data_IF_920473778753
#
_entry.id   IF_920473778753
#
_cell.length_a   1.000
_cell.length_b   1.000
_cell.length_c   1.000
_cell.angle_alpha   90.00
_cell.angle_beta   90.00
_cell.angle_gamma   90.00
#
_symmetry.space_group_name_H-M   'P 1'
#
loop_
_entity.id
_entity.type
_entity.pdbx_description
1 polymer ?
#
# COMPACT_ATOMS: atom_id res chain seq x y z
N UNK A 1 8.75 20.10 16.12
CA UNK A 1 8.00 20.21 14.96
C UNK A 1 8.77 19.06 14.05
N UNK A 2 7.56 18.20 13.47
CA UNK A 2 7.95 17.09 12.56
C UNK A 2 7.96 17.21 11.35
N UNK A 3 8.50 16.78 10.26
CA UNK A 3 8.33 16.98 8.75
C UNK A 3 8.66 15.34 8.19
N UNK A 4 8.09 14.66 8.01
CA UNK A 4 8.33 13.43 7.34
C UNK A 4 7.42 13.24 5.83
N UNK A 5 8.76 11.92 5.28
CA UNK A 5 8.09 12.58 3.74
C UNK A 5 8.03 10.25 3.80
N UNK A 6 6.63 10.05 3.14
CA UNK A 6 6.33 8.64 3.04
C UNK A 6 5.91 8.38 1.38
N UNK A 7 7.00 7.63 1.35
CA UNK A 7 6.68 7.27 -0.06
C UNK A 7 6.03 5.67 -0.01
N UNK A 8 5.23 5.92 -0.58
CA UNK A 8 3.89 3.98 -0.29
C UNK A 8 3.74 3.69 -1.71
N UNK A 9 4.57 2.31 -1.71
CA UNK A 9 4.80 1.34 -2.76
C UNK A 9 3.69 0.59 -2.59
N UNK A 10 2.72 -0.01 -3.67
CA UNK A 10 2.41 -1.11 -4.28
C UNK A 10 3.23 -2.45 -4.22
N UNK A 11 3.25 -3.18 -3.54
CA UNK A 11 3.81 -4.64 -3.97
C UNK A 11 3.72 -4.89 -5.64
N UNK A 12 4.87 -5.41 -6.10
CA UNK A 12 5.11 -5.99 -7.32
C UNK A 12 3.89 -7.12 -8.14
N UNK A 13 3.69 -7.14 -9.30
CA UNK A 13 2.71 -7.50 -10.28
C UNK A 13 2.58 -9.28 -9.98
N UNK A 14 1.72 -10.12 -9.05
CA UNK A 14 1.87 -11.21 -9.13
C UNK A 14 0.97 -12.48 -9.99
N UNK A 15 1.49 -13.53 -9.99
CA UNK A 15 0.82 -14.76 -10.58
C UNK A 15 -0.98 -14.25 -10.30
N UNK A 16 -1.19 -13.93 -9.15
CA UNK A 16 -2.86 -14.18 -8.63
C UNK A 16 -3.40 -12.77 -9.56
N UNK A 17 -2.46 -11.56 -9.25
CA UNK A 17 -2.67 -10.58 -10.81
C UNK A 17 -2.83 -10.73 -11.94
N UNK A 18 -2.19 -11.26 -12.06
CA UNK A 18 -1.94 -11.77 -13.63
C UNK A 18 -3.78 -12.76 -14.23
N UNK A 19 -3.60 -13.46 -13.06
CA UNK A 19 -5.29 -14.56 -13.51
C UNK A 19 -5.84 -13.82 -12.67
N UNK A 20 -6.23 -12.77 -12.38
CA UNK A 20 -7.41 -11.63 -11.67
C UNK A 20 -7.86 -12.23 -10.64
N UNK A 21 -7.19 -13.15 -9.61
CA UNK A 21 -7.56 -13.95 -8.40
C UNK A 21 -7.61 -12.55 -7.29
N UNK A 22 -8.57 -12.87 -6.46
CA UNK A 22 -8.77 -11.90 -5.25
C UNK A 22 -7.45 -12.50 -4.58
N UNK A 23 -6.54 -11.39 -3.78
CA UNK A 23 -5.42 -11.52 -3.03
C UNK A 23 -5.38 -10.61 -1.93
N UNK A 24 -5.67 -11.95 -0.60
CA UNK A 24 -5.51 -10.90 0.69
C UNK A 24 -4.91 -11.11 1.45
N UNK A 25 -5.02 -12.04 2.34
CA UNK A 25 -3.47 -12.92 2.97
C UNK A 25 -2.87 -13.82 2.53
N UNK A 26 -3.64 -14.93 1.36
CA UNK A 26 -3.48 -15.56 0.07
C UNK A 26 -1.72 -14.58 -0.51
N UNK A 27 -1.18 -15.39 -1.06
CA UNK A 27 -0.09 -15.25 -1.76
C UNK A 27 0.64 -16.31 -2.97
N UNK A 28 1.26 -15.40 -4.05
CA UNK A 28 1.13 -15.99 -5.23
C UNK A 28 2.60 -15.08 -5.17
N UNK A 29 4.01 -15.87 -6.22
CA UNK A 29 5.11 -14.92 -6.35
C UNK A 29 5.24 -14.13 -7.28
N UNK A 30 5.75 -13.14 -7.41
CA UNK A 30 5.81 -11.78 -7.99
C UNK A 30 6.17 -12.65 -9.79
N UNK A 31 5.48 -11.86 -10.67
CA UNK A 31 6.14 -12.21 -12.14
C UNK A 31 7.09 -11.60 -12.41
N UNK A 32 7.60 -11.74 -13.25
CA UNK A 32 8.86 -10.99 -14.12
C UNK A 32 8.58 -9.70 -14.15
N UNK A 33 7.32 -9.10 -14.98
CA UNK A 33 7.06 -7.79 -15.00
C UNK A 33 7.09 -6.94 -13.30
N UNK A 34 6.35 -8.34 -12.41
CA UNK A 34 6.38 -7.45 -11.04
C UNK A 34 7.88 -7.39 -10.42
N UNK A 35 8.56 -8.09 -10.69
CA UNK A 35 10.02 -7.98 -10.37
C UNK A 35 10.80 -7.19 -11.25
N UNK A 36 10.70 -6.68 -12.95
CA UNK A 36 11.45 -5.69 -13.05
C UNK A 36 10.85 -4.16 -13.17
N UNK A 37 9.41 -4.32 -12.14
CA UNK A 37 8.88 -3.02 -11.85
C UNK A 37 9.34 -2.96 -10.64
N UNK A 38 9.66 -3.45 -9.47
CA UNK A 38 10.31 -3.25 -8.42
C UNK A 38 12.08 -2.56 -8.78
N UNK A 39 12.39 -3.17 -9.40
CA UNK A 39 13.99 -2.41 -10.16
C UNK A 39 13.58 -1.47 -10.42
N UNK A 40 12.65 -1.22 -11.27
CA UNK A 40 12.46 0.48 -12.13
C UNK A 40 12.43 0.93 -10.57
N UNK A 41 11.39 1.29 -9.52
CA UNK A 41 11.13 1.52 -8.82
C UNK A 41 12.70 1.61 -7.85
N UNK A 42 13.01 0.63 -7.43
CA UNK A 42 14.58 1.31 -6.84
C UNK A 42 15.65 1.98 -7.56
N UNK A 43 15.61 2.07 -8.95
CA UNK A 43 16.15 3.36 -9.28
C UNK A 43 15.62 4.49 -9.04
N UNK A 44 14.44 4.73 -9.59
CA UNK A 44 13.27 5.99 -9.38
C UNK A 44 13.86 7.13 -7.99
N UNK A 45 14.34 5.61 -7.04
CA UNK A 45 13.94 5.96 -5.57
C UNK A 45 15.23 6.25 -5.26
N UNK A 46 16.20 6.05 -5.88
CA UNK A 46 18.24 5.86 -5.86
C UNK A 46 18.55 7.08 -5.47
N UNK A 47 18.06 8.34 -5.13
CA UNK A 47 18.52 9.35 -4.77
C UNK A 47 17.95 9.75 -3.39
N UNK A 48 16.79 9.16 -3.17
CA UNK A 48 16.23 8.82 -1.76
C UNK A 48 16.90 8.22 -0.73
N UNK A 49 17.36 9.12 0.01
CA UNK A 49 18.06 8.48 1.43
C UNK A 49 16.86 8.28 2.53
N UNK A 50 16.82 7.22 2.71
CA UNK A 50 15.23 6.47 3.90
C UNK A 50 16.14 6.00 5.09
N UNK A 51 14.82 7.14 6.16
CA UNK A 51 15.21 7.35 7.96
C UNK A 51 14.65 5.66 7.90
N UNK A 52 13.81 5.38 7.78
CA UNK A 52 13.12 4.51 7.96
C UNK A 52 12.43 2.70 6.64
N UNK A 53 12.68 2.12 6.58
CA UNK A 53 11.91 1.02 5.67
C UNK A 53 10.72 0.30 5.92
N UNK A 54 9.51 -0.11 5.70
CA UNK A 54 8.79 -0.81 6.48
C UNK A 54 8.18 -1.59 5.15
N UNK A 55 7.99 -2.75 5.51
CA UNK A 55 6.65 -3.57 4.49
C UNK A 55 5.81 -4.80 5.25
N UNK A 56 4.69 -4.51 5.07
CA UNK A 56 3.71 -6.18 5.41
C UNK A 56 4.49 -7.43 5.58
N UNK A 57 3.88 -7.89 6.41
CA UNK A 57 4.70 -9.43 6.17
C UNK A 57 4.54 -10.22 5.36
N UNK A 58 3.73 -9.80 4.30
CA UNK A 58 3.20 -10.55 3.45
C UNK A 58 4.67 -10.88 2.41
N UNK A 59 4.92 -12.24 1.63
CA UNK A 59 6.15 -12.69 0.84
C UNK A 59 6.33 -11.36 -0.31
N UNK A 60 5.12 -11.54 -1.09
CA UNK A 60 5.29 -10.15 -2.30
C UNK A 60 5.67 -8.69 -2.11
N UNK A 61 5.06 -8.20 -0.50
CA UNK A 61 5.36 -7.14 -0.58
C UNK A 61 7.17 -7.04 0.07
N UNK A 62 7.63 -8.01 0.92
CA UNK A 62 8.89 -7.95 1.43
C UNK A 62 9.99 -8.38 0.37
N UNK A 63 10.09 -9.27 -0.37
CA UNK A 63 10.50 -9.35 -1.92
C UNK A 63 10.51 -8.01 -2.55
N UNK A 64 8.98 -7.41 -3.24
CA UNK A 64 9.67 -5.54 -3.50
C UNK A 64 10.48 -4.86 -3.12
N UNK A 65 10.13 -4.94 -1.24
CA UNK A 65 11.09 -3.89 -0.36
C UNK A 65 12.39 -3.91 -0.61
N UNK A 66 12.77 -5.50 -0.22
CA UNK A 66 13.91 -5.77 -0.50
C UNK A 66 14.60 -5.23 -1.87
N UNK A 67 14.05 -5.46 -3.07
CA UNK A 67 14.42 -5.16 -4.67
C UNK A 67 14.73 -3.62 -4.51
N UNK A 68 13.91 -3.21 -3.78
CA UNK A 68 13.95 -1.17 -3.72
C UNK A 68 15.35 -1.25 -2.82
N UNK A 69 15.20 -1.65 -1.95
CA UNK A 69 16.39 -1.33 -1.13
C UNK A 69 17.98 -1.86 -1.04
N UNK A 70 17.93 -3.13 -2.36
CA UNK A 70 19.09 -3.75 -2.63
C UNK A 70 20.49 -3.08 -2.63
N UNK A 71 20.38 -1.28 -2.66
CA UNK A 71 21.81 -0.54 -2.93
C UNK A 71 21.52 0.01 -1.79
N UNK A 72 21.20 -0.01 -0.34
CA UNK A 72 20.70 0.92 0.44
C UNK A 72 20.97 0.40 2.03
N UNK A 73 21.38 0.94 2.86
CA UNK A 73 21.97 0.22 4.22
C UNK A 73 20.56 0.34 5.41
N UNK A 74 19.38 0.94 4.80
CA UNK A 74 18.53 1.08 5.64
C UNK A 74 17.23 -0.35 5.65
N UNK A 75 17.95 -0.77 7.19
CA UNK A 75 16.60 -2.29 7.45
C UNK A 75 15.44 -2.18 7.04
N UNK A 76 14.82 -3.72 6.18
CA UNK A 76 13.50 -3.64 6.15
C UNK A 76 13.08 -4.02 7.76
N UNK A 77 12.29 -3.32 8.02
CA UNK A 77 11.14 -3.88 9.28
C UNK A 77 9.61 -4.17 8.59
N UNK A 78 9.52 -5.52 9.00
CA UNK A 78 8.11 -6.24 8.54
C UNK A 78 6.91 -6.09 9.74
N UNK A 79 5.61 -5.38 9.34
CA UNK A 79 4.90 -5.43 10.08
C UNK A 79 3.72 -5.42 9.74
N UNK A 80 3.08 -5.94 10.48
CA UNK A 80 1.47 -7.13 9.68
C UNK A 80 0.25 -5.94 9.91
N UNK A 81 0.52 -4.86 10.46
CA UNK A 81 -0.75 -3.87 10.77
C UNK A 81 -0.73 -3.23 9.15
N UNK A 82 0.33 -3.54 8.10
CA UNK A 82 0.77 -3.43 6.59
C UNK A 82 0.50 -4.27 5.83
N UNK A 83 -0.23 -5.07 6.19
CA UNK A 83 -1.06 -6.22 5.38
C UNK A 83 -2.31 -5.72 4.47
N UNK A 84 -2.67 -6.79 3.51
CA UNK A 84 -3.40 -6.69 2.74
C UNK A 84 -4.94 -7.14 3.65
N UNK A 85 -5.51 -6.03 3.17
CA UNK A 85 -7.59 -6.58 3.65
C UNK A 85 -7.68 -8.37 3.48
N UNK A 86 -8.06 -9.00 4.83
CA UNK A 86 -8.30 -10.35 4.17
C UNK A 86 -9.45 -10.46 4.29
N UNK A 87 -9.39 -11.18 2.44
CA UNK A 87 -10.61 -11.31 2.26
C UNK A 87 -11.58 -13.11 2.44
N UNK A 88 -10.84 -13.42 3.43
CA UNK A 88 -11.51 -14.40 3.83
C UNK A 88 -11.59 -15.76 2.96
N UNK A 89 -12.79 -16.68 2.93
CA UNK A 89 -13.68 -17.68 1.63
C UNK A 89 -13.10 -17.14 0.58
N UNK A 90 -12.83 -15.54 -0.03
CA UNK A 90 -13.00 -15.31 -1.04
C UNK A 90 -11.56 -15.34 -1.88
N UNK A 91 -10.28 -15.52 -1.27
CA UNK A 91 -9.01 -15.26 -2.10
C UNK A 91 -8.93 -16.61 -2.58
N UNK A 92 -8.02 -16.10 -3.75
CA UNK A 92 -7.59 -17.39 -4.36
C UNK A 92 -9.19 -17.14 -5.51
N UNK A 93 -10.11 -17.27 -5.09
CA UNK A 93 -11.15 -17.10 -6.28
C UNK A 93 -11.08 -16.26 -7.33
N UNK A 94 -11.63 -15.83 -8.22
CA UNK A 94 -11.66 -15.27 -9.79
C UNK A 94 -12.52 -14.00 -9.50
N UNK A 95 -11.68 -12.57 -9.57
CA UNK A 95 -12.54 -11.65 -9.32
C UNK A 95 -13.83 -11.79 -10.39
N UNK A 96 -14.28 -12.24 -11.18
CA UNK A 96 -14.95 -11.87 -12.03
C UNK A 96 -16.22 -12.61 -11.56
N UNK A 97 -16.30 -13.96 -11.22
CA UNK A 97 -16.80 -14.72 -10.44
C UNK A 97 -17.57 -13.70 -9.28
N UNK A 98 -16.95 -13.08 -8.15
CA UNK A 98 -17.26 -12.57 -7.27
C UNK A 98 -17.92 -11.39 -7.19
N UNK A 99 -17.47 -10.64 -8.27
CA UNK A 99 -18.56 -9.57 -8.86
C UNK A 99 -19.77 -9.80 -9.34
N UNK A 100 -20.54 -10.80 -9.70
CA UNK A 100 -21.38 -11.42 -9.63
C UNK A 100 -22.15 -11.50 -7.70
N UNK A 101 -21.65 -11.53 -6.99
CA UNK A 101 -21.98 -11.62 -5.62
C UNK A 101 -22.21 -10.33 -4.80
N UNK A 102 -23.89 -10.41 -4.62
CA UNK A 102 -23.94 -9.02 -4.24
C UNK A 102 -23.38 -8.36 -2.67
N UNK A 103 -22.85 -9.00 -2.11
CA UNK A 103 -21.88 -8.70 -0.94
C UNK A 103 -20.83 -8.46 -0.92
N UNK A 104 -19.98 -8.69 -2.61
CA UNK A 104 -18.90 -8.46 -3.15
C UNK A 104 -19.32 -6.94 -3.90
N UNK A 105 -19.99 -6.60 -4.36
CA UNK A 105 -20.38 -5.01 -4.83
C UNK A 105 -20.84 -4.78 -3.81
N UNK A 106 -21.23 -4.95 -2.26
CA UNK A 106 -21.36 -4.62 -1.13
C UNK A 106 -20.09 -3.96 -0.85
N UNK A 107 -19.08 -4.42 -0.50
CA UNK A 107 -17.90 -4.55 -0.29
C UNK A 107 -16.89 -3.47 -1.17
N UNK A 108 -17.75 -2.95 -2.84
CA UNK A 108 -16.82 -2.18 -3.32
C UNK A 108 -17.57 -0.61 -3.54
N UNK A 109 -18.84 -0.85 -3.60
CA UNK A 109 -19.64 0.42 -3.84
C UNK A 109 -20.47 0.98 -2.13
N UNK A 110 -19.97 0.26 -1.23
CA UNK A 110 -21.33 0.53 0.08
C UNK A 110 -19.99 -0.05 1.16
N UNK A 111 -18.60 0.43 1.22
CA UNK A 111 -18.12 0.13 2.25
C UNK A 111 -18.25 0.02 3.58
N UNK A 112 -19.11 1.23 4.34
CA UNK A 112 -19.95 1.42 5.32
C UNK A 112 -20.76 0.17 6.05
N UNK A 113 -21.42 -0.18 4.92
CA UNK A 113 -21.93 -1.86 4.94
C UNK A 113 -21.58 -3.41 5.16
N UNK A 114 -20.46 -3.14 4.22
CA UNK A 114 -19.54 -4.01 4.07
C UNK A 114 -19.37 -4.98 5.16
N UNK A 115 -19.80 -6.42 5.39
CA UNK A 115 -19.84 -7.01 6.65
C UNK A 115 -18.36 -8.16 6.52
N UNK A 116 -17.55 -7.77 6.47
CA UNK A 116 -15.97 -8.34 6.18
C UNK A 116 -16.25 -9.79 7.18
N UNK A 117 -16.51 -10.19 8.02
CA UNK A 117 -16.46 -11.16 9.07
C UNK A 117 -17.49 -11.95 8.93
N UNK A 118 -18.39 -12.43 7.55
CA UNK A 118 -19.33 -12.94 7.38
C UNK A 118 -18.92 -13.74 6.91
N UNK A 119 -17.26 -13.81 5.89
CA UNK A 119 -16.70 -14.94 4.95
C UNK A 119 -15.70 -15.28 5.86
N UNK A 120 -15.46 -15.21 6.63
CA UNK A 120 -13.89 -15.04 7.51
C UNK A 120 -12.84 -13.74 7.59
N UNK A 121 -13.34 -13.08 6.16
CA UNK A 121 -12.07 -11.69 6.12
C UNK A 121 -12.59 -10.90 7.37
N UNK A 122 -12.24 -9.84 6.99
CA UNK A 122 -11.67 -8.56 7.52
C UNK A 122 -12.72 -7.33 7.35
N UNK A 123 -13.18 -6.54 8.21
CA UNK A 123 -13.79 -5.10 8.13
C UNK A 123 -12.75 -3.98 7.60
N UNK A 124 -13.49 -3.27 7.03
CA UNK A 124 -12.85 -2.05 6.41
C UNK A 124 -12.57 -1.04 7.46
N UNK A 125 -13.02 -1.21 8.97
CA UNK A 125 -12.74 -0.85 10.14
C UNK A 125 -11.56 -1.13 10.82
N UNK A 126 -11.40 -2.51 11.01
CA UNK A 126 -10.35 -3.00 11.39
C UNK A 126 -9.06 -2.88 10.53
N UNK A 127 -9.26 -2.56 9.26
CA UNK A 127 -8.27 -2.61 7.70
C UNK A 127 -7.68 -1.19 8.57
N UNK A 128 -8.46 0.26 8.48
CA UNK A 128 -8.44 1.40 9.04
C UNK A 128 -7.40 1.44 9.97
N UNK A 129 -8.14 0.98 10.74
CA UNK A 129 -7.47 1.22 12.56
C UNK A 129 -6.00 0.37 12.78
N UNK A 130 -5.75 -1.12 12.13
CA UNK A 130 -4.32 -1.40 11.93
C UNK A 130 -3.53 -0.80 11.13
N UNK A 131 -3.87 -0.24 10.08
CA UNK A 131 -3.15 0.56 9.21
C UNK A 131 -2.95 1.74 9.40
N UNK A 132 -3.40 2.60 9.93
CA UNK A 132 -3.26 4.32 10.14
C UNK A 132 -2.06 4.19 12.25
N UNK A 133 -2.82 2.92 12.83
CA UNK A 133 -1.75 2.73 14.49
C UNK A 133 -0.38 2.15 13.54
N UNK A 134 -0.08 1.67 12.64
CA UNK A 134 1.46 1.55 12.21
C UNK A 134 2.10 3.14 11.66
N UNK A 135 1.13 4.38 10.90
CA UNK A 135 1.98 5.36 10.43
C UNK A 135 2.04 6.47 11.96
N UNK A 136 1.22 5.82 12.55
CA UNK A 136 1.31 7.17 13.97
C UNK A 136 2.25 6.08 15.08
N UNK A 137 2.38 5.30 15.11
CA UNK A 137 3.74 4.49 15.65
C UNK A 137 5.09 5.57 15.01
N UNK A 138 4.97 5.23 13.41
CA UNK A 138 6.23 5.93 12.52
C UNK A 138 6.09 7.49 13.09
N UNK A 139 5.56 7.91 13.11
CA UNK A 139 5.57 9.31 13.46
C UNK A 139 5.67 9.87 14.74
N UNK A 140 5.48 9.04 15.62
CA UNK A 140 5.82 9.14 17.02
C UNK A 140 7.45 8.95 17.53
N UNK A 141 7.88 7.78 16.59
CA UNK A 141 9.35 7.18 16.74
C UNK A 141 10.28 8.28 15.72
N UNK A 142 9.46 9.13 14.92
CA UNK A 142 10.66 9.51 13.81
C UNK A 142 10.09 11.39 13.87
N UNK A 143 11.08 12.33 13.88
CA UNK A 143 10.19 13.66 13.42
C UNK A 143 10.62 13.91 12.44
N UNK A 144 11.99 13.56 11.97
CA UNK A 144 11.76 13.88 10.50
C UNK A 144 12.78 12.91 9.62
N UNK A 145 12.37 13.45 7.96
CA UNK A 145 12.99 12.29 7.17
C UNK A 145 12.44 11.68 6.34
N UNK A 146 12.48 10.58 5.59
CA UNK A 146 11.80 9.51 4.40
C UNK A 146 11.39 8.38 4.31
N UNK A 147 10.51 8.33 4.94
CA UNK A 147 9.91 6.85 5.47
C UNK A 147 9.46 5.77 3.87
N UNK A 148 9.72 4.75 3.33
CA UNK A 148 9.73 3.48 2.88
C UNK A 148 8.63 2.49 3.17
N UNK A 149 7.28 2.58 2.81
CA UNK A 149 5.96 1.68 3.12
C UNK A 149 5.92 0.54 2.12
N UNK A 150 6.35 -0.61 1.47
CA UNK A 150 5.62 -1.11 0.44
C UNK A 150 4.44 -2.05 1.37
N UNK A 151 3.23 -1.75 0.33
CA UNK A 151 1.91 -2.77 0.96
C UNK A 151 1.24 -3.39 0.13
N UNK A 152 0.09 -2.71 -0.02
CA UNK A 152 -1.22 -3.60 -1.06
C UNK A 152 -1.95 -2.76 -1.47
N UNK A 153 -3.11 -3.21 -2.42
CA UNK A 153 -3.74 -1.94 -3.14
C UNK A 153 -4.93 -1.38 -2.06
N UNK A 154 -5.36 -2.31 -1.37
CA UNK A 154 -6.55 -2.11 -0.61
C UNK A 154 -6.36 -0.73 0.93
N UNK A 155 -5.26 -1.84 1.51
CA UNK A 155 -4.45 -1.22 2.68
C UNK A 155 -3.69 0.46 2.24
N UNK A 156 -3.24 0.48 1.51
CA UNK A 156 -2.66 2.16 0.90
C UNK A 156 -3.75 2.78 0.42
N UNK A 157 -4.90 2.04 -0.35
CA UNK A 157 -6.03 3.21 -0.97
C UNK A 157 -6.37 3.38 0.50
N UNK A 158 -6.68 2.71 1.43
CA UNK A 158 -7.15 3.21 2.78
C UNK A 158 -6.43 4.43 3.76
N UNK A 159 -5.26 4.29 3.31
CA UNK A 159 -4.39 4.94 4.03
C UNK A 159 -4.33 6.80 3.11
N UNK A 160 -4.24 6.60 2.17
CA UNK A 160 -4.33 7.45 1.30
C UNK A 160 -5.68 8.54 1.07
N UNK A 161 -6.55 7.45 1.46
CA UNK A 161 -8.10 7.58 1.48
C UNK A 161 -8.19 8.93 3.27
N UNK A 162 -7.70 8.16 4.11
CA UNK A 162 -7.43 8.71 5.79
C UNK A 162 -6.60 10.12 5.52
N UNK A 163 -5.29 10.20 5.06
CA UNK A 163 -4.43 11.37 4.63
C UNK A 163 -5.30 12.10 4.18
N UNK A 164 -6.22 12.07 3.13
CA UNK A 164 -7.15 13.02 2.69
C UNK A 164 -8.32 13.08 3.40
N UNK A 165 -8.40 12.89 4.52
CA UNK A 165 -9.72 13.13 5.60
C UNK A 165 -10.85 12.31 5.35
N UNK A 166 -10.72 10.79 4.64
CA UNK A 166 -11.93 10.39 4.79
C UNK A 166 -11.94 9.85 5.71
N UNK A 167 -13.13 9.07 5.83
CA UNK A 167 -13.04 8.04 7.04
C UNK A 167 -13.04 6.74 6.23
N UNK A 168 -13.16 5.38 7.26
CA UNK A 168 -13.23 4.08 6.75
C UNK A 168 -14.69 3.84 6.11
N UNK A 169 -15.70 4.63 6.65
CA UNK A 169 -16.50 4.42 5.35
C UNK A 169 -16.55 4.81 4.38
N UNK A 170 -16.39 6.61 4.16
CA UNK A 170 -16.31 7.57 3.08
C UNK A 170 -15.10 7.14 2.05
N UNK A 171 -14.02 6.35 2.39
CA UNK A 171 -12.63 6.30 1.25
C UNK A 171 -13.11 5.60 0.54
N UNK A 172 -13.71 5.37 -0.10
CA UNK A 172 -14.22 5.02 -1.59
C UNK A 172 -14.25 6.25 -2.63
N UNK A 173 -14.65 7.59 -1.76
CA UNK A 173 -15.13 8.26 -2.63
C UNK A 173 -14.38 9.58 -2.99
N UNK A 174 -12.74 9.07 -2.84
CA UNK A 174 -11.66 9.79 -3.37
C UNK A 174 -10.52 8.88 -3.19
N UNK A 175 -10.77 7.56 -4.01
CA UNK A 175 -10.16 6.22 -4.09
C UNK A 175 -9.42 6.17 -5.57
N UNK A 176 -8.20 5.84 -6.17
CA UNK A 176 -8.25 5.19 -7.12
C UNK A 176 -7.32 4.25 -7.19
N UNK A 177 -7.58 3.35 -7.77
CA UNK A 177 -6.60 1.72 -7.98
C UNK A 177 -5.72 2.21 -8.22
N UNK A 178 -4.65 1.22 -7.30
CA UNK A 178 -3.00 1.98 -7.04
C UNK A 178 -2.42 0.46 -8.20
N UNK A 179 -2.18 1.22 -9.20
CA UNK A 179 -0.69 0.01 -9.91
C UNK A 179 0.28 -0.60 -8.83
N UNK A 180 0.54 -1.60 -9.58
CA UNK A 180 1.77 -2.44 -9.02
C UNK A 180 3.35 -1.64 -8.92
N UNK A 181 3.73 -1.38 -8.10
CA UNK A 181 5.02 -1.24 -8.43
C UNK A 181 4.92 0.63 -8.12
N UNK A 182 3.58 1.13 -8.38
CA UNK A 182 3.32 2.89 -8.04
C UNK A 182 3.55 3.21 -7.04
N UNK A 183 4.34 4.55 -7.07
CA UNK A 183 4.85 5.18 -6.19
C UNK A 183 3.63 6.31 -5.45
N UNK A 184 3.40 6.38 -4.33
CA UNK A 184 2.89 7.84 -4.20
C UNK A 184 3.61 8.48 -3.20
N UNK A 185 3.71 9.66 -2.63
CA UNK A 185 4.62 10.54 -1.60
C UNK A 185 3.23 11.64 -0.96
N UNK A 186 3.68 11.23 0.31
CA UNK A 186 2.56 11.89 1.24
C UNK A 186 3.32 12.72 2.26
N UNK A 187 3.78 14.09 2.72
CA UNK A 187 4.11 14.52 3.27
C UNK A 187 3.53 14.75 4.72
N UNK A 188 4.12 14.51 6.51
CA UNK A 188 3.28 14.95 6.98
C UNK A 188 4.26 15.98 7.47
N UNK A 189 3.02 17.11 8.19
CA UNK A 189 3.51 18.21 8.71
C UNK A 189 3.00 18.65 9.88
N UNK A 190 4.12 18.88 11.34
CA UNK A 190 3.29 18.96 12.42
C UNK A 190 4.26 20.61 12.99
N UNK A 191 3.33 21.69 13.53
CA UNK A 191 4.55 22.68 14.26
C UNK A 191 3.94 21.95 15.74
N UNK A 192 4.71 22.85 16.88
CA UNK A 192 4.79 22.46 18.39
C UNK A 192 3.52 22.64 18.73
N UNK A 193 2.64 23.73 17.88
CA UNK A 193 1.41 23.85 18.97
C UNK A 193 -0.24 23.27 17.67
N UNK A 194 0.02 22.49 16.72
CA UNK A 194 -1.20 22.42 15.66
C UNK A 194 -0.96 20.55 15.94
N UNK A 195 -1.74 19.95 15.42
CA UNK A 195 -1.89 18.79 14.94
C UNK A 195 -1.61 18.73 13.76
N UNK A 196 -1.03 17.52 13.45
CA UNK A 196 -0.53 17.11 12.43
C UNK A 196 -1.19 16.80 11.28
N UNK A 197 -0.91 17.43 10.13
CA UNK A 197 -1.36 17.47 8.63
C UNK A 197 -0.52 16.10 7.65
N UNK A 198 -1.23 15.44 6.58
CA UNK A 198 -1.10 15.03 5.59
C UNK A 198 -1.78 15.45 4.58
N UNK A 199 -0.49 15.59 3.58
CA UNK A 199 -0.23 16.54 2.42
C UNK A 199 0.13 15.85 1.59
N UNK A 200 -0.85 15.27 -0.04
CA UNK A 200 -0.76 14.71 -1.07
C UNK A 200 -0.13 14.98 -1.87
N UNK A 201 1.22 14.83 -2.15
CA UNK A 201 1.90 15.33 -3.09
C UNK A 201 1.76 14.50 -4.52
N UNK A 202 2.20 13.19 -4.54
CA UNK A 202 2.10 12.16 -5.70
C UNK A 202 0.87 11.37 -4.82
N UNK A 203 -0.03 10.76 -6.17
CA UNK A 203 -1.08 9.27 -6.12
C UNK A 203 -1.06 8.71 -7.25
N UNK A 204 -0.36 7.30 -7.10
CA UNK A 204 -0.26 6.27 -7.77
C UNK A 204 0.44 6.27 -9.36
N UNK A 205 1.57 7.32 -8.84
CA UNK A 205 2.43 7.32 -10.06
C UNK A 205 3.30 6.55 -10.89
N UNK A 206 3.22 6.37 -12.08
CA UNK A 206 3.75 4.92 -12.70
C UNK A 206 4.26 5.53 -13.86
N UNK A 207 5.04 6.84 -13.82
CA UNK A 207 6.36 7.72 -14.86
C UNK A 207 7.51 6.79 -15.10
N UNK A 208 7.82 6.02 -13.82
CA UNK A 208 9.29 5.21 -14.23
C UNK A 208 8.80 3.71 -14.87
N UNK A 209 7.69 3.40 -14.76
CA UNK A 209 7.11 2.14 -15.52
C UNK A 209 7.36 2.48 -16.79
N UNK A 210 7.25 3.41 -17.58
CA UNK A 210 6.89 3.73 -18.92
C UNK A 210 7.82 4.50 -19.55
N UNK A 211 8.77 5.05 -18.70
CA UNK A 211 9.66 5.35 -19.63
C UNK A 211 11.15 3.97 -19.99
N UNK A 212 11.68 3.99 -21.47
CA UNK A 212 12.13 3.40 -22.09
C UNK A 212 14.07 3.45 -21.22
N UNK A 213 14.02 3.32 -20.68
CA UNK A 213 15.57 3.14 -20.06
C UNK A 213 16.08 2.71 -21.08
N UNK A 214 16.93 3.61 -21.90
CA UNK A 214 18.17 3.12 -22.87
C UNK A 214 19.28 2.16 -22.17
N UNK A 215 19.78 1.28 -22.10
CA UNK A 215 20.75 0.84 -21.54
C UNK A 215 22.02 1.61 -21.76
N UNK A 216 22.72 2.78 -20.76
CA UNK A 216 23.94 3.21 -21.10
C UNK A 216 24.92 2.04 -20.85
#
# INVERSE_FOLDING_TARGET
MKTLTFYLIRHGKTEWNEKRLLQGNGDSPLTQEGIEGAKRTAKALSNIDFTAAYSSVLPRAISTANMILAHKTTPLICHAGLNELCFGSWEGQAIEELSCLPEYRQMRDQPAQYLGLTNGGETYQQLATRAIGVIEQIIQRYDTGNILIVSHGHTLRMLLALFHGATWQTHREKSTSLANTSISVVHYLQTENETGRFVLEKVNDIQHLTDSFDEE
#
